data_IF_217979472881
#
_entry.id   IF_217979472881
#
_cell.length_a   1.000
_cell.length_b   1.000
_cell.length_c   1.000
_cell.angle_alpha   90.00
_cell.angle_beta   90.00
_cell.angle_gamma   90.00
#
_symmetry.space_group_name_H-M   'P 1'
#
loop_
_entity.id
_entity.type
_entity.pdbx_description
1 polymer ?
#
# COMPACT_ATOMS: atom_id res chain seq x y z
N UNK A 1 22.24 -14.33 -7.32
CA UNK A 1 21.02 -13.86 -5.87
C UNK A 1 19.63 -12.74 -6.65
N UNK A 2 18.63 -12.98 -5.95
CA UNK A 2 17.10 -12.47 -6.93
C UNK A 2 16.43 -12.95 -5.96
N UNK A 3 15.94 -11.67 -5.58
CA UNK A 3 14.35 -11.80 -5.21
C UNK A 3 13.22 -12.88 -5.87
N UNK A 4 11.73 -13.35 -5.36
CA UNK A 4 10.97 -13.87 -6.39
C UNK A 4 9.95 -12.79 -6.18
N UNK A 5 8.85 -12.31 -7.51
CA UNK A 5 7.90 -11.50 -7.08
C UNK A 5 6.86 -11.94 -5.63
N UNK A 6 6.51 -13.33 -5.24
CA UNK A 6 5.80 -13.42 -4.10
C UNK A 6 6.54 -12.61 -2.84
N UNK A 7 7.52 -13.20 -2.93
CA UNK A 7 8.51 -12.97 -1.51
C UNK A 7 8.49 -11.48 -1.33
N UNK A 8 8.50 -10.26 -2.76
CA UNK A 8 8.88 -8.87 -2.67
C UNK A 8 7.82 -8.56 -2.65
N UNK A 9 6.12 -9.25 -3.15
CA UNK A 9 4.74 -8.38 -2.58
C UNK A 9 4.69 -8.94 -1.18
N UNK A 10 5.01 -9.88 -0.28
CA UNK A 10 4.65 -9.93 1.07
C UNK A 10 5.33 -9.29 1.76
N UNK A 11 6.84 -8.76 1.90
CA UNK A 11 7.64 -8.15 2.23
C UNK A 11 6.64 -6.35 2.14
N UNK A 12 6.68 -5.88 1.13
CA UNK A 12 5.77 -4.68 0.85
C UNK A 12 4.69 -4.58 1.41
N UNK A 13 3.77 -5.67 1.62
CA UNK A 13 2.62 -5.78 2.28
C UNK A 13 2.70 -5.69 4.16
N UNK A 14 3.66 -6.47 4.20
CA UNK A 14 3.66 -6.51 5.73
C UNK A 14 4.35 -5.66 6.21
N UNK A 15 5.39 -5.04 5.59
CA UNK A 15 6.33 -3.19 5.83
C UNK A 15 4.47 -2.05 5.99
N UNK A 16 3.40 -2.39 5.15
CA UNK A 16 2.90 -1.39 5.42
C UNK A 16 1.87 -1.68 6.22
N UNK A 17 1.17 -2.90 6.53
CA UNK A 17 0.41 -2.90 7.57
C UNK A 17 1.09 -2.63 8.85
N UNK A 18 2.26 -3.21 9.32
CA UNK A 18 3.02 -2.20 10.22
C UNK A 18 2.74 -0.85 10.46
N UNK A 19 3.07 -0.04 9.40
CA UNK A 19 2.89 1.24 8.71
C UNK A 19 1.47 1.67 9.48
N UNK A 20 0.26 1.26 8.68
CA UNK A 20 -0.89 1.44 9.39
C UNK A 20 -1.25 0.92 10.50
N UNK A 21 -0.97 -0.24 11.12
CA UNK A 21 -0.86 -0.53 12.47
C UNK A 21 -0.26 0.69 13.49
N UNK A 22 0.74 1.29 13.20
CA UNK A 22 1.23 2.20 13.74
C UNK A 22 0.84 3.66 13.74
N UNK A 23 0.19 4.17 12.82
CA UNK A 23 -0.59 5.51 12.55
C UNK A 23 -1.73 4.91 13.16
N UNK A 24 -2.52 4.17 13.18
CA UNK A 24 -3.52 4.14 14.24
C UNK A 24 -3.45 3.82 15.53
N UNK A 25 -2.82 3.22 16.14
CA UNK A 25 -1.97 3.31 17.29
C UNK A 25 -1.91 4.51 17.95
N UNK A 26 -0.92 5.04 17.05
CA UNK A 26 -0.34 6.65 17.84
C UNK A 26 -1.20 7.79 17.26
N UNK A 27 -2.05 7.47 16.96
CA UNK A 27 -3.23 8.67 16.25
C UNK A 27 -2.33 9.73 14.87
N UNK A 28 -1.27 9.00 14.13
CA UNK A 28 -0.73 9.41 13.66
C UNK A 28 -2.18 9.91 12.14
N UNK A 29 -2.01 10.87 12.19
CA UNK A 29 -3.70 10.96 10.56
C UNK A 29 -2.65 11.49 9.29
N UNK A 30 -1.80 11.64 8.90
CA UNK A 30 -1.21 11.21 7.65
C UNK A 30 0.48 10.83 7.78
N UNK A 31 0.92 10.23 6.33
CA UNK A 31 2.18 9.75 6.67
C UNK A 31 2.54 9.68 5.03
N UNK A 32 3.82 9.78 4.72
CA UNK A 32 4.12 9.58 3.10
C UNK A 32 5.22 8.82 3.15
N UNK A 33 5.04 7.78 1.88
CA UNK A 33 6.23 6.69 1.60
C UNK A 33 6.44 7.01 0.27
N UNK A 34 8.26 7.43 0.49
CA UNK A 34 8.67 7.51 -0.75
C UNK A 34 9.26 6.03 -1.46
N UNK A 35 8.86 5.61 -2.38
CA UNK A 35 9.58 4.43 -2.75
C UNK A 35 9.54 4.16 -4.35
N UNK A 36 9.10 2.58 -4.39
CA UNK A 36 9.52 2.78 -6.01
C UNK A 36 8.01 2.20 -6.85
N UNK A 37 8.05 2.48 -8.07
CA UNK A 37 6.45 2.48 -8.54
C UNK A 37 6.22 0.65 -8.84
N UNK A 38 7.09 -0.66 -8.44
CA UNK A 38 6.64 -2.09 -8.07
C UNK A 38 6.20 -2.00 -6.50
N UNK A 39 6.54 -0.98 -5.43
CA UNK A 39 5.80 -1.04 -4.35
C UNK A 39 4.90 -0.18 -4.33
N UNK A 40 4.40 0.86 -5.04
CA UNK A 40 3.44 1.73 -5.23
C UNK A 40 2.30 0.38 -6.19
N UNK A 41 2.11 -0.34 -6.84
CA UNK A 41 1.70 -1.10 -7.62
C UNK A 41 1.12 -2.55 -6.85
N UNK A 42 1.93 -2.68 -6.03
CA UNK A 42 1.61 -3.92 -5.34
C UNK A 42 0.83 -3.79 -3.97
N UNK A 43 0.65 -2.34 -3.70
CA UNK A 43 0.33 -1.35 -2.21
C UNK A 43 -1.10 -1.32 -2.63
N UNK A 44 -1.32 -0.92 -3.84
CA UNK A 44 -2.65 -0.37 -4.76
C UNK A 44 -3.23 -1.84 -5.22
N UNK A 45 -2.90 -2.98 -5.30
CA UNK A 45 -3.43 -3.89 -5.94
C UNK A 45 -3.51 -4.70 -4.63
N UNK A 46 -3.27 -4.93 -3.90
CA UNK A 46 -3.62 -5.77 -2.50
C UNK A 46 -4.63 -4.69 -1.90
N UNK A 47 -4.69 -3.28 -1.42
CA UNK A 47 -5.67 -2.70 -0.65
C UNK A 47 -6.56 -1.57 -1.29
N UNK A 48 -5.79 -0.97 -2.80
CA UNK A 48 -6.56 -0.06 -3.41
C UNK A 48 -7.90 -0.14 -3.42
N UNK A 49 -8.42 1.05 -3.37
CA UNK A 49 -10.04 0.99 -3.72
C UNK A 49 -9.88 2.00 -5.29
N UNK A 50 -11.22 1.95 -6.39
CA UNK A 50 -11.77 0.90 -6.61
C UNK A 50 -10.27 -0.37 -7.09
N UNK A 51 -10.89 -1.46 -6.91
CA UNK A 51 -9.90 -2.74 -8.03
C UNK A 51 -9.30 -2.30 -9.05
N UNK A 52 -8.06 -2.50 -9.29
CA UNK A 52 -7.48 -2.65 -10.12
C UNK A 52 -6.02 -3.59 -10.23
N UNK A 53 -5.93 -4.25 -11.47
CA UNK A 53 -4.49 -5.18 -11.26
C UNK A 53 -3.58 -4.06 -11.16
N UNK A 54 -2.03 -5.30 -11.23
CA UNK A 54 -0.68 -4.49 -10.60
C UNK A 54 -0.34 -3.23 -11.71
N UNK A 55 -0.55 -3.55 -13.19
CA UNK A 55 -0.30 -2.45 -13.68
C UNK A 55 -0.92 -1.63 -14.39
N UNK A 56 -2.32 -1.88 -14.05
CA UNK A 56 -3.33 -0.73 -13.91
C UNK A 56 -3.26 0.54 -12.57
N UNK A 57 -2.29 0.20 -11.87
CA UNK A 57 -1.25 1.25 -10.83
C UNK A 57 -0.34 1.82 -11.25
N UNK A 58 0.06 1.69 -12.66
CA UNK A 58 1.10 2.37 -12.88
C UNK A 58 1.50 3.73 -13.39
N UNK A 59 2.04 4.59 -12.59
CA UNK A 59 2.58 6.31 -12.74
C UNK A 59 3.75 6.19 -13.16
N UNK A 60 3.89 7.64 -13.98
CA UNK A 60 4.93 7.93 -13.92
C UNK A 60 6.17 8.85 -12.66
N UNK A 61 7.70 8.88 -13.26
CA UNK A 61 8.17 8.94 -12.22
C UNK A 61 8.15 10.20 -11.85
N UNK A 62 8.25 10.31 -10.40
CA UNK A 62 8.00 11.68 -9.73
C UNK A 62 6.10 11.67 -9.19
N UNK A 63 5.51 10.86 -9.67
CA UNK A 63 4.40 10.86 -9.51
C UNK A 63 4.01 9.53 -8.22
N UNK A 64 2.36 9.87 -8.28
CA UNK A 64 1.89 9.02 -7.03
C UNK A 64 0.55 9.02 -6.93
N UNK A 65 -0.43 8.52 -5.85
CA UNK A 65 -0.94 8.67 -5.42
C UNK A 65 -1.23 8.90 -3.96
N UNK A 66 -2.78 9.54 -3.65
CA UNK A 66 -2.97 9.74 -2.41
C UNK A 66 -3.92 8.47 -1.67
N UNK A 67 -3.95 8.16 -0.40
CA UNK A 67 -4.71 6.63 -0.01
C UNK A 67 -4.97 7.00 1.34
N UNK A 68 -6.01 6.78 1.63
CA UNK A 68 -6.90 7.89 2.99
C UNK A 68 -7.49 5.61 3.31
N UNK A 69 -6.90 5.99 4.95
CA UNK A 69 -7.13 4.60 5.76
C UNK A 69 -8.27 4.66 6.22
N UNK A 70 -9.66 4.56 6.39
CA UNK A 70 -10.26 4.26 6.80
C UNK A 70 -11.01 2.93 7.54
N UNK A 71 -10.27 3.54 9.41
CA UNK A 71 -10.00 2.01 10.38
C UNK A 71 -11.07 1.01 10.25
N UNK A 72 -12.75 1.68 9.87
CA UNK A 72 -13.69 0.51 9.76
C UNK A 72 -13.86 -0.27 8.83
N UNK A 73 -13.01 0.40 7.81
CA UNK A 73 -12.70 -0.81 6.25
C UNK A 73 -11.58 -1.45 6.43
N UNK A 74 -10.47 -0.67 6.91
CA UNK A 74 -9.52 -1.16 7.72
C UNK A 74 -9.32 -2.97 7.91
N UNK A 75 -10.04 -2.59 8.81
CA UNK A 75 -9.97 -3.81 9.93
C UNK A 75 -11.22 -4.87 9.70
N UNK A 76 -12.07 -4.51 8.79
CA UNK A 76 -13.10 -5.54 8.15
C UNK A 76 -12.65 -6.06 7.01
N UNK A 77 -11.66 -5.10 6.33
CA UNK A 77 -11.58 -5.86 4.94
C UNK A 77 -9.83 -5.68 4.27
N UNK A 78 -9.61 -4.90 4.82
CA UNK A 78 -8.48 -4.51 4.89
C UNK A 78 -8.22 -4.05 3.77
N UNK A 79 -8.94 -2.70 3.03
CA UNK A 79 -9.03 -2.13 2.20
C UNK A 79 -8.59 -0.40 2.25
N UNK A 80 -8.30 0.30 1.41
CA UNK A 80 -7.90 1.50 1.61
C UNK A 80 -8.54 2.85 0.09
N UNK A 81 -8.98 3.84 0.20
CA UNK A 81 -9.44 4.40 -1.03
C UNK A 81 -8.54 5.70 -1.00
#
# INVERSE_FOLDING_TARGET
NGESSPVFMHRVCAAFEKLVEGMLRSGTTSAVIVTHGGAIMTLLSAYGLPRAKFYDWMTDNGCGYTLRIIPGLWMRSMVAE
#
